data_IF_559270190299
#
_entry.id   IF_559270190299
#
_cell.length_a   1.000
_cell.length_b   1.000
_cell.length_c   1.000
_cell.angle_alpha   90.00
_cell.angle_beta   90.00
_cell.angle_gamma   90.00
#
_symmetry.space_group_name_H-M   'P 1'
#
loop_
_entity.id
_entity.type
_entity.pdbx_description
1 polymer ?
#
# COMPACT_ATOMS: atom_id res chain seq x y z
N UNK A 1 -6.72 -3.23 -0.86
CA UNK A 1 -5.84 -1.97 -1.00
C UNK A 1 -5.88 -1.09 0.41
N UNK A 2 -4.78 -0.53 0.33
CA UNK A 2 -4.54 0.33 1.49
C UNK A 2 -3.96 1.59 0.96
N UNK A 3 -4.75 2.59 0.39
CA UNK A 3 -4.47 4.19 0.27
C UNK A 3 -3.74 5.25 1.89
N UNK A 4 -2.89 5.49 1.74
CA UNK A 4 -2.47 6.19 3.04
C UNK A 4 -1.35 7.72 2.28
N UNK A 5 -1.69 8.50 3.10
CA UNK A 5 -0.78 9.66 2.82
C UNK A 5 -0.26 9.93 4.32
N UNK A 6 1.38 9.97 4.24
CA UNK A 6 2.33 10.26 5.12
C UNK A 6 2.86 11.38 5.16
N UNK A 7 2.93 11.87 6.06
CA UNK A 7 3.68 13.22 6.03
C UNK A 7 5.14 13.24 5.99
N UNK A 8 6.20 14.39 6.54
CA UNK A 8 7.62 14.22 6.33
C UNK A 8 7.89 13.98 7.99
N UNK A 9 7.31 13.81 8.91
CA UNK A 9 7.33 13.32 10.31
C UNK A 9 7.20 12.10 10.53
N UNK A 10 6.41 11.05 9.36
CA UNK A 10 6.04 10.07 9.30
C UNK A 10 4.42 9.60 10.20
N UNK A 11 3.75 10.79 10.46
CA UNK A 11 2.48 10.74 10.75
C UNK A 11 1.36 10.31 9.31
N UNK A 12 0.31 9.79 10.39
CA UNK A 12 -0.70 9.77 8.84
C UNK A 12 -1.77 10.77 8.75
N UNK A 13 -1.71 11.44 7.71
CA UNK A 13 -2.45 12.25 7.37
C UNK A 13 -3.83 11.76 6.85
N UNK A 14 -3.93 10.65 6.30
CA UNK A 14 -4.94 10.37 5.50
C UNK A 14 -4.52 8.46 5.49
N UNK A 15 -5.17 7.89 5.44
CA UNK A 15 -5.74 6.12 5.25
C UNK A 15 -7.14 5.75 5.39
N UNK A 16 -6.93 4.75 3.96
CA UNK A 16 -8.49 3.78 3.77
C UNK A 16 -7.72 2.67 3.51
N UNK A 17 -8.96 1.84 3.77
CA UNK A 17 -8.86 0.09 3.14
C UNK A 17 -9.81 0.06 2.30
N UNK A 18 -10.27 -0.35 1.31
CA UNK A 18 -10.74 -1.11 0.63
C UNK A 18 -10.50 -2.33 0.52
N UNK A 19 -11.29 -3.73 0.33
CA UNK A 19 -11.52 -4.88 0.89
C UNK A 19 -12.61 -5.48 -0.61
N UNK A 20 -12.12 -6.77 -0.40
CA UNK A 20 -13.62 -7.83 -1.32
C UNK A 20 -12.93 -9.25 -0.52
N UNK A 21 -13.78 -9.70 -0.75
CA UNK A 21 -13.90 -11.32 0.20
C UNK A 21 -14.47 -11.55 -1.41
N UNK A 22 -13.35 -12.34 -2.03
CA UNK A 22 -13.58 -13.43 -3.38
C UNK A 22 -14.11 -14.95 -2.89
N UNK A 23 -14.91 -15.78 -3.63
CA UNK A 23 -15.32 -17.20 -3.08
C UNK A 23 -15.07 -17.75 -4.31
N UNK A 24 -14.34 -19.36 -3.96
CA UNK A 24 -14.11 -20.36 -4.64
C UNK A 24 -15.07 -21.69 -4.26
N UNK A 25 -16.37 -21.50 -4.95
CA UNK A 25 -17.23 -22.71 -4.64
C UNK A 25 -17.35 -24.16 -5.27
N UNK A 26 -17.10 -25.24 -4.59
CA UNK A 26 -16.68 -26.59 -5.22
C UNK A 26 -17.64 -27.41 -4.34
N UNK A 27 -19.02 -27.14 -3.86
CA UNK A 27 -20.01 -27.80 -2.91
C UNK A 27 -21.25 -28.78 -3.78
N UNK A 28 -21.34 -29.86 -3.56
CA UNK A 28 -22.90 -30.48 -4.38
C UNK A 28 -23.82 -29.91 -3.43
N UNK A 29 -24.79 -29.27 -4.42
CA UNK A 29 -26.81 -29.58 -3.71
C UNK A 29 -26.55 -28.00 -3.81
N UNK A 30 -27.74 -27.44 -3.13
CA UNK A 30 -27.22 -26.21 -2.53
C UNK A 30 -27.52 -25.75 -0.95
N UNK A 31 -25.72 -25.60 -0.65
CA UNK A 31 -25.44 -25.54 0.65
C UNK A 31 -26.13 -24.11 1.28
N UNK A 32 -26.23 -24.04 2.30
CA UNK A 32 -26.49 -23.20 3.39
C UNK A 32 -25.30 -22.26 3.97
N UNK A 33 -24.47 -21.59 3.80
CA UNK A 33 -23.30 -20.68 4.32
C UNK A 33 -23.42 -20.05 5.36
N UNK A 34 -22.64 -20.04 6.28
CA UNK A 34 -22.91 -18.69 7.64
C UNK A 34 -21.53 -18.74 7.81
N UNK A 35 -21.32 -17.42 7.24
CA UNK A 35 -19.45 -16.39 7.45
C UNK A 35 -19.74 -15.54 8.74
N UNK A 36 -18.90 -15.63 9.51
CA UNK A 36 -18.79 -14.60 10.56
C UNK A 36 -17.72 -14.14 10.70
N UNK A 37 -17.14 -12.75 11.33
CA UNK A 37 -15.98 -11.89 11.56
C UNK A 37 -15.75 -11.90 12.80
N UNK A 38 -14.49 -12.15 13.43
CA UNK A 38 -13.84 -11.60 15.02
C UNK A 38 -14.49 -10.14 14.94
N UNK A 39 -13.78 -9.23 14.22
CA UNK A 39 -14.25 -7.85 14.21
C UNK A 39 -15.06 -7.23 13.10
N UNK A 40 -16.30 -7.77 12.84
CA UNK A 40 -17.23 -7.15 11.88
C UNK A 40 -17.46 -5.75 11.90
N UNK A 41 -17.23 -5.04 13.15
CA UNK A 41 -17.66 -3.54 13.52
C UNK A 41 -16.56 -2.25 12.48
N UNK A 42 -15.20 -3.15 12.26
CA UNK A 42 -14.33 -2.56 10.97
C UNK A 42 -15.42 -2.13 9.54
N UNK A 43 -16.08 -2.64 9.44
CA UNK A 43 -16.62 -2.05 7.78
C UNK A 43 -17.47 -1.04 8.29
N UNK A 44 -16.69 -0.26 7.34
CA UNK A 44 -17.96 1.63 7.55
C UNK A 44 -18.79 0.99 6.67
N UNK A 45 -18.58 0.57 5.35
CA UNK A 45 -19.85 0.36 3.97
C UNK A 45 -18.84 -0.85 3.19
N UNK A 46 -19.94 -1.66 2.93
CA UNK A 46 -20.46 -3.29 2.52
C UNK A 46 -21.32 -2.94 1.52
N UNK A 47 -20.59 -3.69 0.12
CA UNK A 47 -21.42 -4.42 -1.07
C UNK A 47 -21.55 -5.93 -0.71
N UNK A 48 -23.11 -6.28 -1.68
CA UNK A 48 -22.83 -7.72 -1.51
C UNK A 48 -23.30 -8.17 -2.99
N UNK A 49 -22.63 -9.49 -2.45
CA UNK A 49 -23.55 -10.54 -3.90
C UNK A 49 -24.99 -10.65 -3.69
N UNK A 50 -25.59 -10.48 -4.63
CA UNK A 50 -27.40 -11.21 -4.24
C UNK A 50 -27.53 -12.91 -3.91
N UNK A 51 -26.89 -13.23 -3.46
CA UNK A 51 -26.98 -14.19 -2.70
C UNK A 51 -27.09 -14.20 -1.61
N UNK A 52 -26.28 -12.77 -0.84
CA UNK A 52 -26.19 -12.61 0.70
C UNK A 52 -27.76 -12.14 1.30
N UNK A 53 -27.81 -12.75 2.27
CA UNK A 53 -29.10 -12.35 3.12
C UNK A 53 -29.13 -11.11 4.05
N UNK A 54 -29.11 -9.97 3.33
CA UNK A 54 -29.28 -8.77 3.70
C UNK A 54 -29.47 -8.46 5.09
N UNK A 55 -30.81 -8.92 5.51
CA UNK A 55 -31.42 -8.46 6.68
C UNK A 55 -30.44 -9.27 7.77
N UNK A 56 -30.29 -10.06 7.99
CA UNK A 56 -29.02 -11.10 9.09
C UNK A 56 -27.91 -10.61 9.00
N UNK A 57 -27.25 -9.88 7.97
CA UNK A 57 -26.00 -9.13 8.06
C UNK A 57 -26.47 -7.94 9.21
N UNK A 58 -27.36 -6.84 8.73
CA UNK A 58 -27.84 -5.73 9.50
C UNK A 58 -28.59 -6.41 10.48
N UNK A 59 -29.00 -7.21 11.28
CA UNK A 59 -29.27 -7.78 12.81
C UNK A 59 -28.05 -8.00 13.30
N UNK A 60 -27.36 -8.80 12.66
CA UNK A 60 -26.23 -10.41 13.44
C UNK A 60 -25.20 -9.78 12.82
N UNK A 61 -24.62 -9.12 12.28
CA UNK A 61 -23.52 -9.04 11.41
C UNK A 61 -23.04 -10.33 11.21
N UNK A 62 -23.58 -11.42 10.87
CA UNK A 62 -23.64 -12.37 9.96
C UNK A 62 -23.88 -12.65 8.88
N UNK A 63 -22.95 -12.97 8.10
CA UNK A 63 -23.37 -13.12 6.16
C UNK A 63 -23.79 -14.49 6.19
N UNK A 64 -25.30 -14.93 5.74
CA UNK A 64 -25.68 -16.30 5.45
C UNK A 64 -26.07 -16.03 4.08
N UNK A 65 -25.77 -16.96 3.17
CA UNK A 65 -26.05 -17.36 1.33
C UNK A 65 -25.68 -18.53 1.22
N UNK A 66 -26.62 -18.99 -0.02
CA UNK A 66 -26.44 -19.72 -0.83
C UNK A 66 -25.72 -19.59 -2.14
N UNK A 67 -24.46 -19.79 -2.10
CA UNK A 67 -23.57 -19.23 -3.00
C UNK A 67 -23.77 -19.95 -4.56
N UNK A 68 -23.56 -19.23 -5.20
CA UNK A 68 -23.39 -19.62 -6.85
C UNK A 68 -22.33 -20.80 -7.21
N UNK A 69 -22.03 -21.40 -7.60
CA UNK A 69 -21.21 -22.77 -7.74
C UNK A 69 -19.65 -21.77 -8.61
N UNK A 70 -18.63 -22.01 -8.31
CA UNK A 70 -17.45 -21.74 -9.53
C UNK A 70 -16.73 -20.57 -8.43
N UNK A 71 -16.49 -19.28 -9.42
CA UNK A 71 -15.82 -18.26 -8.58
C UNK A 71 -16.84 -16.94 -8.73
N UNK A 72 -16.68 -16.05 -7.30
CA UNK A 72 -17.51 -14.81 -7.78
C UNK A 72 -17.10 -14.33 -6.23
N UNK A 73 -17.38 -12.66 -6.55
CA UNK A 73 -17.44 -11.92 -5.29
C UNK A 73 -18.44 -11.68 -4.44
N UNK A 74 -18.34 -12.34 -2.89
CA UNK A 74 -19.14 -12.26 -1.87
C UNK A 74 -19.46 -10.98 -1.21
N UNK A 75 -18.48 -10.07 -1.26
CA UNK A 75 -18.56 -8.69 -0.96
C UNK A 75 -17.38 -7.74 -0.52
N UNK A 76 -17.99 -6.33 -1.06
CA UNK A 76 -16.71 -6.07 -1.16
C UNK A 76 -17.02 -5.06 -0.05
N UNK A 77 -16.26 -4.04 0.64
CA UNK A 77 -15.90 -3.32 1.67
C UNK A 77 -14.88 -2.22 1.64
N UNK A 78 -15.48 -1.18 2.99
CA UNK A 78 -14.68 0.21 2.74
C UNK A 78 -14.36 -0.04 4.26
N UNK A 79 -13.06 0.42 4.84
CA UNK A 79 -12.82 0.67 6.22
C UNK A 79 -12.15 2.29 5.93
N UNK A 80 -12.95 3.20 6.81
CA UNK A 80 -12.71 4.53 6.89
C UNK A 80 -11.40 4.96 8.02
N UNK A 81 -11.68 6.33 7.80
CA UNK A 81 -10.26 7.25 8.58
C UNK A 81 -10.76 6.44 10.04
N UNK A 82 -11.60 6.69 10.76
CA UNK A 82 -11.90 6.48 12.37
C UNK A 82 -11.26 5.14 12.66
N UNK A 83 -10.50 4.22 12.19
CA UNK A 83 -10.21 3.60 12.37
C UNK A 83 -9.07 3.52 12.14
N UNK A 84 -7.44 3.40 13.01
CA UNK A 84 -6.26 3.76 13.11
C UNK A 84 -5.29 2.45 11.92
N UNK A 85 -5.34 2.89 11.34
CA UNK A 85 -4.60 2.06 9.89
C UNK A 85 -3.49 1.93 9.86
N UNK A 86 -2.96 0.60 10.20
CA UNK A 86 -1.91 0.39 10.45
C UNK A 86 -0.68 0.49 9.32
N UNK A 87 0.15 1.06 9.17
CA UNK A 87 0.59 1.49 8.12
C UNK A 87 1.56 0.55 7.96
N UNK A 88 2.51 -0.33 6.64
CA UNK A 88 3.01 -1.65 7.08
C UNK A 88 3.98 -1.57 6.46
N UNK A 89 4.71 -0.11 5.97
CA UNK A 89 6.08 0.44 5.77
C UNK A 89 6.41 1.44 5.77
N UNK A 90 7.61 2.03 5.90
CA UNK A 90 7.70 3.37 6.37
C UNK A 90 9.22 3.34 5.19
N UNK A 91 9.32 4.97 5.21
CA UNK A 91 10.36 5.60 3.99
C UNK A 91 11.35 6.45 4.79
N UNK A 92 12.36 5.88 5.12
CA UNK A 92 13.12 7.47 5.93
C UNK A 92 13.61 8.54 4.69
N UNK A 93 13.81 9.27 4.24
CA UNK A 93 14.26 10.17 3.01
C UNK A 93 14.70 11.34 4.10
N UNK A 94 16.37 11.88 3.10
CA UNK A 94 17.18 12.71 3.12
C UNK A 94 17.04 13.34 1.40
N UNK A 95 16.12 14.28 1.32
CA UNK A 95 16.47 14.99 0.07
C UNK A 95 16.42 16.55 -0.11
N UNK A 96 17.84 16.62 -0.49
CA UNK A 96 18.45 18.22 -0.61
C UNK A 96 18.38 18.82 -2.06
N UNK A 97 18.21 20.11 -2.16
CA UNK A 97 18.17 20.77 -3.66
C UNK A 97 19.57 21.91 -3.57
N UNK A 98 20.62 21.50 -3.64
CA UNK A 98 21.80 22.32 -3.87
C UNK A 98 21.71 23.64 -4.33
N UNK A 99 21.92 25.24 -4.22
CA UNK A 99 21.97 26.21 -5.31
C UNK A 99 22.94 26.39 -6.52
N UNK A 100 23.93 25.55 -6.37
CA UNK A 100 25.13 25.90 -7.43
C UNK A 100 25.61 24.69 -8.05
N UNK A 101 24.57 23.35 -7.64
CA UNK A 101 25.66 22.31 -8.30
C UNK A 101 25.38 21.20 -7.68
N UNK A 102 23.54 21.45 -7.88
CA UNK A 102 23.20 19.89 -7.71
C UNK A 102 22.64 19.29 -6.41
N UNK A 103 22.05 18.37 -5.91
CA UNK A 103 21.29 17.55 -4.26
C UNK A 103 22.07 16.30 -4.53
N UNK A 104 21.50 16.43 -2.80
CA UNK A 104 21.72 14.38 -2.49
C UNK A 104 20.02 14.08 -2.75
N UNK A 105 20.02 12.78 -2.55
CA UNK A 105 19.11 11.44 -2.42
C UNK A 105 19.77 10.72 -1.28
N UNK A 106 19.36 10.45 -0.35
CA UNK A 106 19.59 9.31 0.71
C UNK A 106 17.82 8.56 1.41
N UNK A 107 17.99 7.69 0.32
CA UNK A 107 16.22 6.76 1.39
C UNK A 107 16.37 6.21 2.10
N UNK A 108 15.46 5.07 2.23
CA UNK A 108 15.79 4.07 3.03
C UNK A 108 14.15 3.60 3.45
N UNK A 109 14.42 2.68 3.03
CA UNK A 109 12.74 1.47 2.89
C UNK A 109 12.59 0.70 4.24
N UNK A 110 11.93 0.24 4.93
CA UNK A 110 11.74 -1.00 5.96
C UNK A 110 10.22 -1.22 6.44
N UNK A 111 10.19 -2.36 6.80
CA UNK A 111 8.82 -2.61 7.56
C UNK A 111 8.40 -1.68 9.09
N UNK A 112 7.30 -1.57 9.10
CA UNK A 112 6.66 -0.91 10.43
C UNK A 112 6.09 -2.15 11.00
N UNK A 113 4.74 -1.94 10.74
CA UNK A 113 3.53 -2.80 11.14
C UNK A 113 2.84 -4.04 10.40
N UNK A 114 3.94 -5.34 9.79
CA UNK A 114 4.09 -6.14 9.33
C UNK A 114 3.27 -7.60 9.78
N UNK A 115 3.37 -7.63 11.27
CA UNK A 115 3.03 -8.80 11.75
C UNK A 115 3.51 -9.82 11.76
N UNK A 116 5.12 -9.28 11.62
CA UNK A 116 6.10 -10.26 10.62
C UNK A 116 6.13 -11.06 9.22
N UNK A 117 5.02 -10.82 8.78
CA UNK A 117 4.97 -10.85 7.38
C UNK A 117 6.30 -10.40 6.51
N UNK A 118 6.32 -10.73 5.27
CA UNK A 118 7.12 -10.13 4.41
C UNK A 118 6.83 -9.03 3.59
N UNK A 119 7.52 -8.02 3.26
CA UNK A 119 7.02 -6.94 2.41
C UNK A 119 7.88 -7.26 0.72
N UNK A 120 7.14 -8.15 -0.08
CA UNK A 120 7.29 -8.32 -1.76
C UNK A 120 6.75 -6.87 -2.69
N UNK A 121 7.33 -6.98 -3.76
CA UNK A 121 7.16 -6.41 -4.93
C UNK A 121 7.15 -5.00 -4.74
N UNK A 122 8.00 -4.21 -3.55
CA UNK A 122 8.54 -3.21 -3.28
C UNK A 122 9.05 -1.91 -4.62
N UNK A 123 8.28 -1.11 -5.02
CA UNK A 123 8.58 -0.12 -6.19
C UNK A 123 8.07 1.17 -5.32
N UNK A 124 9.42 2.28 -5.28
CA UNK A 124 9.40 3.58 -4.96
C UNK A 124 9.71 4.40 -6.53
N UNK A 125 8.43 5.13 -6.73
CA UNK A 125 8.05 6.14 -7.54
C UNK A 125 8.40 7.30 -7.29
N UNK A 126 9.07 8.27 -7.57
CA UNK A 126 9.51 9.22 -7.16
C UNK A 126 9.21 10.88 -8.43
N UNK A 127 8.54 11.19 -8.66
CA UNK A 127 8.07 12.48 -9.84
C UNK A 127 9.12 13.63 -9.43
N UNK A 128 10.70 13.72 -10.20
CA UNK A 128 11.32 14.92 -9.83
C UNK A 128 10.85 16.23 -10.69
N UNK A 129 11.11 17.09 -9.54
CA UNK A 129 11.48 18.43 -10.17
C UNK A 129 11.88 18.66 -11.92
N UNK A 130 10.82 19.44 -12.67
CA UNK A 130 11.49 19.88 -13.99
C UNK A 130 12.77 20.00 -14.09
N UNK A 131 13.53 20.58 -12.88
CA UNK A 131 14.85 21.41 -13.05
C UNK A 131 15.74 20.00 -13.00
N UNK A 132 15.44 18.98 -12.66
CA UNK A 132 16.17 17.57 -12.37
C UNK A 132 16.80 17.41 -13.78
N UNK A 133 18.14 17.30 -14.21
CA UNK A 133 18.56 16.59 -15.19
C UNK A 133 18.38 15.28 -15.43
N UNK A 134 19.52 15.21 -14.24
CA UNK A 134 19.61 13.00 -13.92
C UNK A 134 19.59 13.32 -12.56
N UNK A 135 19.77 11.82 -11.96
CA UNK A 135 19.64 11.39 -10.85
C UNK A 135 21.08 10.11 -11.19
N UNK A 136 21.99 10.35 -10.26
CA UNK A 136 23.16 9.09 -10.13
C UNK A 136 22.68 8.81 -9.07
N UNK A 137 21.79 7.93 -8.74
CA UNK A 137 21.36 7.00 -7.32
C UNK A 137 22.00 5.57 -7.71
N UNK A 138 22.75 4.97 -6.63
CA UNK A 138 22.61 3.47 -6.44
C UNK A 138 21.92 2.98 -5.52
N UNK A 139 20.93 1.62 -5.57
CA UNK A 139 20.49 0.72 -4.55
C UNK A 139 21.16 -0.04 -3.98
N UNK A 140 21.74 -0.28 -2.39
CA UNK A 140 21.87 -1.57 -2.17
C UNK A 140 21.19 -3.03 -2.64
N UNK A 141 19.70 -2.57 -2.86
CA UNK A 141 18.95 -3.80 -3.64
C UNK A 141 18.28 -3.11 -4.23
N UNK A 142 18.11 -4.18 -5.25
CA UNK A 142 16.96 -3.75 -6.42
C UNK A 142 17.85 -3.26 -7.65
N UNK A 143 16.64 -2.78 -8.94
CA UNK A 143 17.21 -1.84 -9.79
C UNK A 143 16.72 -0.30 -9.60
N UNK A 144 17.89 0.76 -9.76
CA UNK A 144 17.12 2.26 -9.82
C UNK A 144 17.49 2.76 -11.30
N UNK A 145 16.37 3.17 -11.72
CA UNK A 145 16.56 4.18 -13.26
C UNK A 145 16.02 5.25 -13.07
N UNK A 146 16.34 5.93 -13.71
CA UNK A 146 15.59 7.55 -13.91
C UNK A 146 15.23 8.25 -15.63
N UNK A 147 13.87 8.28 -15.64
CA UNK A 147 13.47 8.70 -16.98
C UNK A 147 13.31 10.76 -17.11
N UNK A 148 15.16 10.99 -17.97
CA UNK A 148 14.99 12.48 -18.30
C UNK A 148 13.93 13.06 -18.81
N UNK A 149 12.89 12.14 -19.59
CA UNK A 149 11.84 12.84 -19.99
C UNK A 149 10.57 12.75 -19.15
N UNK A 150 9.90 11.76 -18.65
CA UNK A 150 9.10 11.95 -17.72
C UNK A 150 9.55 12.59 -16.08
N UNK A 151 10.83 12.54 -16.53
CA UNK A 151 11.63 12.93 -14.76
C UNK A 151 10.98 12.05 -13.55
N UNK A 152 11.13 10.83 -13.97
CA UNK A 152 10.22 9.60 -12.89
C UNK A 152 11.64 9.31 -12.32
N UNK A 153 11.84 8.93 -11.34
CA UNK A 153 13.25 8.37 -10.60
C UNK A 153 12.28 6.89 -10.31
N UNK A 154 12.21 5.95 -10.76
CA UNK A 154 12.03 4.57 -10.20
C UNK A 154 12.92 3.41 -9.53
N UNK A 155 12.25 2.95 -8.20
CA UNK A 155 13.38 2.25 -7.27
C UNK A 155 12.70 0.67 -7.77
N UNK A 156 13.09 -0.10 -8.47
CA UNK A 156 12.73 -1.57 -7.97
C UNK A 156 13.16 -2.41 -7.39
N UNK A 157 12.93 -2.20 -5.85
CA UNK A 157 13.42 -2.77 -4.70
C UNK A 157 13.48 -4.04 -4.63
N UNK A 158 12.33 -5.04 -4.78
CA UNK A 158 11.64 -6.33 -4.80
C UNK A 158 11.12 -6.22 -3.02
N UNK A 159 11.87 -8.04 -2.79
CA UNK A 159 11.45 -7.89 -1.31
C UNK A 159 12.12 -7.42 -0.09
N UNK A 160 12.00 -6.97 0.79
CA UNK A 160 12.56 -6.47 1.82
C UNK A 160 13.24 -7.67 3.06
N UNK A 161 14.21 -7.40 2.75
CA UNK A 161 14.88 -7.89 4.50
C UNK A 161 14.95 -7.50 5.36
N UNK A 162 14.37 -7.69 6.54
CA UNK A 162 14.66 -6.92 7.78
C UNK A 162 15.88 -7.03 8.36
N UNK A 163 16.79 -8.00 7.97
CA UNK A 163 17.92 -7.80 8.80
C UNK A 163 18.92 -6.93 7.59
N UNK A 164 18.27 -6.66 6.32
CA UNK A 164 19.26 -5.32 5.86
C UNK A 164 18.51 -4.62 5.19
N UNK A 165 18.03 -3.24 5.66
CA UNK A 165 17.15 -2.63 4.98
C UNK A 165 17.58 -1.99 3.81
N UNK A 166 16.63 -2.33 2.79
CA UNK A 166 17.23 -1.46 1.66
C UNK A 166 17.51 -0.19 1.42
N UNK A 167 18.78 0.39 0.97
CA UNK A 167 18.90 2.07 1.09
C UNK A 167 19.25 2.61 -0.50
N UNK A 168 18.59 3.82 -0.84
CA UNK A 168 19.00 4.45 -2.04
C UNK A 168 19.68 5.60 -2.06
N UNK A 169 21.33 5.90 -2.01
CA UNK A 169 21.83 7.17 -1.72
C UNK A 169 22.34 7.51 -3.66
N UNK A 170 22.66 8.94 -3.81
CA UNK A 170 22.55 9.10 -5.22
C UNK A 170 22.96 11.08 -4.76
N UNK A 171 23.84 11.30 -5.95
CA UNK A 171 23.38 12.48 -6.69
C UNK A 171 22.21 12.66 -7.51
N UNK A 172 21.97 14.23 -7.14
CA UNK A 172 20.60 15.16 -8.11
C UNK A 172 21.57 16.05 -8.64
N UNK A 173 21.54 16.09 -10.38
CA UNK A 173 21.89 16.86 -11.21
C UNK A 173 20.53 18.20 -11.48
N UNK A 174 21.13 19.37 -11.40
CA UNK A 174 19.80 20.44 -11.71
C UNK A 174 20.29 20.80 -12.51
N UNK A 175 19.58 21.44 -13.69
CA UNK A 175 19.75 22.59 -14.68
C UNK A 175 20.58 23.85 -14.04
N UNK A 176 21.62 24.39 -14.63
CA UNK A 176 22.11 25.43 -13.86
C UNK A 176 20.89 26.93 -13.80
N UNK A 177 21.38 27.57 -13.54
CA UNK A 177 20.70 28.73 -13.27
C UNK A 177 18.62 28.47 -12.95
N UNK A 178 18.27 27.20 -12.78
CA UNK A 178 17.17 27.06 -12.19
C UNK A 178 17.24 27.89 -10.74
N UNK A 179 15.42 28.15 -10.45
CA UNK A 179 15.38 28.39 -9.25
C UNK A 179 15.36 27.69 -8.13
N UNK A 180 15.51 28.41 -6.82
CA UNK A 180 15.50 27.17 -5.93
C UNK A 180 13.92 26.53 -5.72
N UNK A 181 14.10 24.99 -5.36
CA UNK A 181 12.92 23.51 -4.89
C UNK A 181 12.64 24.20 -3.63
N UNK A 182 11.98 24.68 -3.45
CA UNK A 182 10.91 25.19 -2.59
C UNK A 182 10.80 23.70 -1.73
N UNK A 183 10.05 22.67 -2.58
CA UNK A 183 9.70 21.07 -1.79
C UNK A 183 10.18 19.83 -2.13
N UNK A 184 10.25 18.90 -1.39
CA UNK A 184 10.72 18.04 -2.09
C UNK A 184 9.54 17.13 -2.90
N UNK A 185 9.73 16.32 -3.52
CA UNK A 185 8.51 15.52 -4.35
C UNK A 185 7.96 14.34 -3.73
N UNK A 186 6.55 14.00 -3.40
CA UNK A 186 6.26 12.95 -3.13
C UNK A 186 7.39 11.96 -3.72
N UNK A 187 6.82 10.73 -2.80
CA UNK A 187 7.82 9.45 -2.97
C UNK A 187 6.53 8.17 -2.63
N UNK A 188 5.83 8.30 -3.90
CA UNK A 188 5.03 7.11 -3.98
C UNK A 188 5.42 5.71 -3.91
N UNK A 189 4.53 4.71 -3.24
CA UNK A 189 5.46 3.39 -2.69
C UNK A 189 3.98 2.58 -3.50
N UNK A 190 4.48 1.61 -4.27
CA UNK A 190 3.88 0.18 -3.89
C UNK A 190 4.18 -0.96 -3.83
N UNK A 191 3.76 -2.00 -3.08
CA UNK A 191 4.07 -3.53 -2.00
C UNK A 191 3.16 -4.17 -1.84
N UNK A 192 3.30 -5.63 -1.95
CA UNK A 192 2.53 -6.40 -1.62
C UNK A 192 2.77 -6.98 -0.28
N UNK A 193 1.72 -7.47 0.66
CA UNK A 193 2.11 -8.05 1.94
C UNK A 193 1.42 -9.61 1.24
N UNK A 194 1.64 -10.53 1.52
CA UNK A 194 1.02 -11.89 1.35
C UNK A 194 0.28 -12.24 2.69
N UNK A 195 -0.85 -12.74 2.73
CA UNK A 195 -1.17 -13.44 4.11
C UNK A 195 -1.77 -12.39 5.39
N UNK A 196 -2.05 -11.29 4.90
CA UNK A 196 -2.21 -10.37 5.45
C UNK A 196 -3.55 -9.31 5.35
N UNK A 197 -4.39 -9.33 5.99
CA UNK A 197 -5.50 -8.41 5.65
C UNK A 197 -4.70 -6.46 6.54
N UNK A 198 -4.84 -5.88 6.25
CA UNK A 198 -4.13 -4.49 6.95
C UNK A 198 -4.87 -3.92 7.46
N UNK A 199 -6.30 -4.61 7.43
CA UNK A 199 -7.50 -3.87 8.00
C UNK A 199 -7.52 -4.80 9.90
N UNK A 200 -6.33 -5.76 9.94
CA UNK A 200 -6.99 -6.54 10.84
C UNK A 200 -7.73 -7.56 10.79
N UNK A 201 -9.02 -7.82 9.67
CA UNK A 201 -10.16 -8.28 9.20
C UNK A 201 -9.75 -9.69 9.60
N UNK A 202 -10.82 -10.52 10.61
CA UNK A 202 -10.25 -11.82 11.05
C UNK A 202 -11.37 -12.41 10.90
N UNK A 203 -11.75 -13.62 9.93
CA UNK A 203 -12.92 -14.72 9.95
C UNK A 203 -12.91 -15.40 11.12
N UNK A 204 -14.16 -15.77 11.90
CA UNK A 204 -14.35 -16.34 12.74
C UNK A 204 -15.00 -17.77 12.46
N UNK A 205 -15.70 -18.27 11.39
CA UNK A 205 -16.24 -19.41 11.26
C UNK A 205 -16.83 -19.53 10.04
N UNK A 206 -16.97 -20.54 8.83
CA UNK A 206 -17.49 -20.44 7.78
C UNK A 206 -18.30 -21.72 8.04
#
# INVERSE_FOLDING_TARGET
>A
EVDAIIDRSGSTVFAEIQGYIDCCIKLSGMPDLTLSFVNPRLFDDVSFHPCARFKRWESERILSFIPPDGNFRLMSYHIGSQSLVAIPIYVRHTISFGGSGGGRIDITVGPKQTVGRTVDSVVLEIPMPKAVLSVGATGTQGRVSFDPTTKVLLWDVGRIDPTRLPTLKGNIFLQPGSPAIESNPAINVQFTINQLAVSGLKVNRL
#
